data_IF_006189643641
#
_entry.id   IF_006189643641
#
_cell.length_a   1.000
_cell.length_b   1.000
_cell.length_c   1.000
_cell.angle_alpha   90.00
_cell.angle_beta   90.00
_cell.angle_gamma   90.00
#
_symmetry.space_group_name_H-M   'P 1'
#
loop_
_entity.id
_entity.type
_entity.pdbx_description
1 polymer ?
#
# COMPACT_ATOMS: atom_id res chain seq x y z
N UNK A 1 1.41 20.16 -21.75
CA UNK A 1 0.89 18.97 -21.69
C UNK A 1 1.61 18.39 -20.78
N UNK A 2 1.13 17.57 -19.84
CA UNK A 2 1.47 15.85 -19.27
C UNK A 2 2.07 15.22 -20.70
N UNK A 3 3.45 14.41 -20.40
CA UNK A 3 3.43 13.70 -21.33
C UNK A 3 2.55 12.54 -21.94
N UNK A 4 2.67 11.74 -22.86
CA UNK A 4 1.96 10.37 -23.24
C UNK A 4 1.63 9.33 -21.73
N UNK A 5 0.56 9.26 -21.62
CA UNK A 5 0.16 8.16 -20.28
C UNK A 5 1.17 7.17 -20.14
N UNK A 6 1.56 6.97 -19.15
CA UNK A 6 2.50 6.40 -17.99
C UNK A 6 2.04 5.60 -17.31
N UNK A 7 2.15 4.67 -16.44
CA UNK A 7 1.82 3.92 -15.25
C UNK A 7 2.89 3.54 -14.47
N UNK A 8 2.20 4.45 -13.29
CA UNK A 8 3.68 4.18 -11.91
C UNK A 8 2.95 3.09 -11.42
N UNK A 9 3.71 2.04 -10.89
CA UNK A 9 3.52 0.43 -10.76
C UNK A 9 4.24 0.28 -9.45
N UNK A 10 2.96 -0.31 -8.78
CA UNK A 10 3.89 -1.10 -7.34
C UNK A 10 3.82 -2.50 -7.25
N UNK A 11 5.05 -3.20 -7.68
CA UNK A 11 5.21 -4.89 -7.41
C UNK A 11 5.48 -5.25 -6.22
N UNK A 12 4.54 -5.89 -5.85
CA UNK A 12 5.13 -6.73 -4.29
C UNK A 12 5.44 -7.96 -4.39
N UNK A 13 6.58 -8.33 -4.13
CA UNK A 13 6.92 -10.12 -4.26
C UNK A 13 7.39 -10.64 -2.79
N UNK A 14 6.32 -11.79 -2.42
CA UNK A 14 6.12 -12.67 -1.46
C UNK A 14 7.79 -12.93 -1.35
N UNK A 15 8.60 -12.22 0.08
CA UNK A 15 10.04 -12.84 0.66
C UNK A 15 10.79 -12.22 -0.28
N UNK A 16 10.45 -11.31 -1.05
CA UNK A 16 11.94 -10.00 -1.51
C UNK A 16 12.59 -9.97 -0.44
N UNK A 17 14.19 -10.27 -0.81
CA UNK A 17 15.29 -9.81 0.02
C UNK A 17 15.43 -8.67 0.26
N UNK A 18 16.05 -8.33 1.39
CA UNK A 18 16.05 -7.22 1.86
C UNK A 18 17.55 -6.52 2.15
N UNK A 19 17.80 -5.46 1.78
CA UNK A 19 19.01 -4.75 1.80
C UNK A 19 19.43 -4.79 3.18
N UNK A 20 20.53 -4.99 3.88
CA UNK A 20 21.09 -4.84 5.25
C UNK A 20 20.27 -5.74 6.01
N UNK A 21 19.56 -6.65 5.64
CA UNK A 21 19.12 -7.58 6.38
C UNK A 21 19.55 -9.10 6.34
N UNK A 22 18.86 -9.24 4.50
CA UNK A 22 19.57 -10.63 3.79
C UNK A 22 20.79 -10.55 3.61
N UNK A 23 21.50 -11.41 2.94
CA UNK A 23 22.91 -11.74 2.43
C UNK A 23 23.02 -10.47 1.41
N UNK A 24 23.64 -10.17 0.69
CA UNK A 24 24.46 -9.57 -0.11
C UNK A 24 23.87 -10.52 -1.91
N UNK A 25 24.62 -11.46 -1.72
CA UNK A 25 24.45 -12.22 -2.58
C UNK A 25 23.14 -12.54 -3.01
N UNK A 26 22.55 -12.93 -2.34
CA UNK A 26 20.91 -13.33 -2.41
C UNK A 26 19.74 -12.32 -3.08
N UNK A 27 20.53 -11.19 -1.94
CA UNK A 27 20.08 -9.77 -2.57
C UNK A 27 20.37 -9.60 -4.21
N UNK A 28 21.53 -9.84 -4.60
CA UNK A 28 22.33 -9.25 -5.60
C UNK A 28 21.64 -10.05 -6.74
N UNK A 29 21.25 -11.96 -6.76
CA UNK A 29 21.00 -12.92 -7.17
C UNK A 29 19.11 -12.18 -7.72
N UNK A 30 18.98 -11.84 -6.66
CA UNK A 30 17.21 -11.22 -6.71
C UNK A 30 17.10 -10.32 -7.71
N UNK A 31 17.47 -9.14 -7.93
CA UNK A 31 17.92 -7.94 -8.51
C UNK A 31 17.99 -8.66 -10.00
N UNK A 32 19.23 -9.74 -10.39
CA UNK A 32 19.75 -9.45 -11.69
C UNK A 32 19.07 -10.97 -12.16
N UNK A 33 18.02 -11.43 -11.37
CA UNK A 33 17.08 -12.69 -12.66
C UNK A 33 15.59 -11.65 -12.90
N UNK A 34 15.44 -10.57 -12.78
CA UNK A 34 13.90 -9.68 -12.69
C UNK A 34 14.62 -8.35 -13.39
N UNK A 35 15.76 -7.64 -13.04
CA UNK A 35 16.12 -6.83 -13.80
C UNK A 35 17.16 -6.30 -14.49
N UNK A 36 17.46 -5.60 -15.32
CA UNK A 36 18.75 -6.17 -16.30
C UNK A 36 18.72 -4.78 -17.23
N UNK A 37 19.90 -4.10 -17.56
CA UNK A 37 19.98 -3.37 -18.56
C UNK A 37 21.10 -3.98 -19.65
N UNK A 38 21.11 -5.18 -19.65
CA UNK A 38 21.41 -5.49 -21.10
C UNK A 38 20.92 -5.73 -22.40
N UNK A 39 21.69 -5.40 -23.41
CA UNK A 39 21.09 -5.42 -25.18
C UNK A 39 21.68 -6.76 -25.21
N UNK A 40 20.44 -7.74 -25.66
CA UNK A 40 20.11 -9.52 -25.99
C UNK A 40 21.09 -9.33 -26.95
N UNK A 41 21.86 -10.43 -28.00
CA UNK A 41 22.30 -10.79 -29.31
C UNK A 41 21.75 -10.17 -30.13
N UNK A 42 21.65 -9.74 -31.29
CA UNK A 42 20.29 -10.05 -32.32
C UNK A 42 20.29 -10.92 -32.99
N UNK A 43 21.12 -12.40 -32.91
CA UNK A 43 21.01 -13.59 -33.82
C UNK A 43 20.31 -14.90 -33.10
N UNK A 44 20.51 -14.43 -31.63
CA UNK A 44 20.11 -15.15 -30.50
C UNK A 44 18.49 -14.79 -30.18
N UNK A 45 18.61 -13.55 -30.05
CA UNK A 45 17.20 -13.00 -29.60
C UNK A 45 16.56 -11.70 -30.50
N UNK A 46 16.39 -11.73 -31.44
CA UNK A 46 16.34 -10.83 -32.78
C UNK A 46 14.89 -9.56 -31.97
N UNK A 47 14.06 -10.38 -31.41
CA UNK A 47 12.99 -9.43 -30.80
C UNK A 47 13.29 -8.83 -29.83
N UNK A 48 13.90 -9.09 -28.82
CA UNK A 48 14.25 -8.49 -27.84
C UNK A 48 15.19 -7.65 -28.06
N UNK A 49 16.25 -7.71 -28.63
CA UNK A 49 17.09 -6.96 -28.95
C UNK A 49 16.50 -6.12 -29.53
N UNK A 50 15.40 -5.45 -30.53
CA UNK A 50 14.97 -4.80 -31.03
C UNK A 50 13.91 -4.08 -30.31
N UNK A 51 13.56 -4.48 -29.48
CA UNK A 51 12.75 -4.06 -28.36
C UNK A 51 13.03 -3.12 -27.19
N UNK A 52 14.21 -3.51 -26.83
CA UNK A 52 15.26 -2.63 -26.08
C UNK A 52 16.23 -1.88 -26.93
N UNK A 53 16.57 -2.18 -27.94
CA UNK A 53 17.07 -0.57 -28.46
C UNK A 53 16.03 0.21 -28.98
N UNK A 54 14.99 -0.29 -28.98
CA UNK A 54 13.70 1.11 -29.62
C UNK A 54 13.12 1.65 -28.71
N UNK A 55 13.21 1.11 -27.31
CA UNK A 55 12.07 1.24 -26.63
C UNK A 55 12.96 1.74 -25.10
N UNK A 56 13.69 0.97 -24.73
CA UNK A 56 15.13 1.41 -23.19
C UNK A 56 16.13 2.58 -23.69
N UNK A 57 16.81 2.78 -24.93
CA UNK A 57 17.40 3.92 -25.14
C UNK A 57 17.51 5.02 -24.83
N UNK A 58 17.92 5.62 -23.63
CA UNK A 58 17.90 7.03 -23.20
C UNK A 58 18.49 7.72 -24.44
N UNK A 59 17.43 8.74 -24.87
CA UNK A 59 18.65 9.69 -25.00
C UNK A 59 17.93 11.09 -24.55
N UNK A 60 18.80 11.67 -24.25
CA UNK A 60 18.88 13.15 -23.75
C UNK A 60 17.97 14.12 -24.60
N UNK A 61 17.46 14.48 -23.75
CA UNK A 61 16.18 16.05 -24.16
C UNK A 61 16.46 17.13 -23.39
N UNK A 62 15.68 18.41 -23.85
CA UNK A 62 15.70 19.43 -22.84
C UNK A 62 15.35 19.15 -21.69
N UNK A 63 14.06 18.39 -21.44
CA UNK A 63 13.73 17.78 -19.83
C UNK A 63 14.55 17.24 -19.43
N UNK A 64 15.64 16.41 -19.38
CA UNK A 64 16.61 15.33 -18.39
C UNK A 64 17.82 16.27 -18.50
N UNK A 65 18.12 17.01 -19.17
CA UNK A 65 19.64 18.03 -19.29
C UNK A 65 19.47 18.78 -18.46
N UNK A 66 20.25 19.10 -17.45
CA UNK A 66 20.19 20.39 -16.09
C UNK A 66 21.37 20.52 -15.92
N UNK A 67 21.77 22.45 -15.92
CA UNK A 67 22.89 22.99 -15.54
C UNK A 67 23.42 22.43 -14.35
N UNK A 68 24.55 21.99 -13.80
CA UNK A 68 24.63 21.68 -12.12
C UNK A 68 26.32 22.65 -12.05
N UNK A 69 26.36 23.34 -11.27
CA UNK A 69 27.47 24.07 -10.75
C UNK A 69 28.25 22.91 -10.06
N UNK A 70 29.55 22.82 -10.92
CA UNK A 70 30.84 21.92 -10.58
C UNK A 70 32.03 22.94 -10.32
N UNK A 71 32.24 23.20 -8.50
CA UNK A 71 32.97 24.18 -8.63
C UNK A 71 32.66 25.56 -9.18
N UNK A 72 33.61 26.01 -10.13
CA UNK A 72 33.11 27.33 -10.93
C UNK A 72 32.73 27.39 -12.17
N UNK A 73 32.66 26.12 -12.62
CA UNK A 73 32.15 26.36 -13.80
C UNK A 73 30.32 25.21 -14.06
N UNK A 74 29.96 25.78 -15.10
CA UNK A 74 28.52 24.70 -15.47
C UNK A 74 28.73 23.33 -16.45
N UNK A 75 27.95 22.58 -15.54
CA UNK A 75 28.40 21.32 -16.57
C UNK A 75 27.06 20.55 -17.26
N UNK A 76 26.38 20.47 -18.31
CA UNK A 76 25.21 19.93 -18.59
C UNK A 76 25.25 18.53 -18.34
N UNK A 77 24.25 17.86 -17.50
CA UNK A 77 24.53 16.65 -17.01
C UNK A 77 23.10 16.77 -16.92
N UNK A 78 22.62 15.15 -17.50
CA UNK A 78 20.98 14.19 -17.21
C UNK A 78 20.83 14.14 -15.81
N UNK A 79 19.23 14.10 -15.44
CA UNK A 79 19.09 14.46 -14.29
C UNK A 79 18.45 12.74 -14.11
N UNK A 80 19.02 12.13 -14.60
CA UNK A 80 18.87 10.45 -13.99
C UNK A 80 20.10 9.60 -15.24
N UNK A 81 21.22 10.74 -14.54
CA UNK A 81 22.60 10.47 -14.74
C UNK A 81 22.87 8.95 -15.99
N UNK A 82 22.74 9.15 -16.85
CA UNK A 82 23.09 8.98 -18.39
C UNK A 82 23.90 9.81 -18.47
N UNK A 83 25.51 9.04 -19.21
CA UNK A 83 25.54 8.17 -19.34
C UNK A 83 25.92 7.50 -17.90
N UNK A 84 25.14 5.95 -17.87
CA UNK A 84 25.30 5.61 -16.43
C UNK A 84 26.91 4.47 -16.45
N UNK A 85 27.32 4.41 -15.65
CA UNK A 85 29.14 4.16 -15.57
C UNK A 85 28.91 2.50 -15.73
N UNK A 86 30.05 2.04 -16.68
CA UNK A 86 30.51 0.77 -16.76
C UNK A 86 30.79 0.19 -15.64
N UNK A 87 30.31 -1.17 -15.29
CA UNK A 87 30.28 -1.92 -14.11
C UNK A 87 30.64 -3.63 -14.42
N UNK A 88 31.68 -4.34 -14.00
CA UNK A 88 31.69 -5.30 -14.53
C UNK A 88 31.16 -6.87 -13.82
N UNK A 89 30.60 -5.87 -12.37
CA UNK A 89 29.36 -6.84 -11.42
C UNK A 89 28.07 -5.79 -10.82
N UNK A 90 27.32 -6.25 -10.72
CA UNK A 90 26.06 -5.89 -9.61
C UNK A 90 26.94 -5.49 -8.44
N UNK A 91 26.54 -4.10 -7.98
CA UNK A 91 26.79 -3.30 -6.81
C UNK A 91 26.02 -2.87 -5.78
N UNK A 92 25.51 -3.25 -4.81
CA UNK A 92 24.51 -2.74 -3.70
C UNK A 92 25.46 -1.59 -2.82
N UNK A 93 25.17 -0.62 -2.81
CA UNK A 93 25.39 0.43 -2.19
C UNK A 93 25.05 0.52 -0.70
N UNK A 94 25.68 0.84 0.81
CA UNK A 94 24.93 1.20 1.80
C UNK A 94 23.85 1.54 1.93
N UNK A 95 22.83 1.49 2.63
CA UNK A 95 21.63 2.05 2.85
C UNK A 95 21.53 3.58 2.99
N UNK A 96 22.11 3.82 4.13
CA UNK A 96 22.20 4.68 4.69
C UNK A 96 22.72 6.04 4.18
N UNK A 97 24.17 5.65 3.41
CA UNK A 97 24.91 6.26 2.57
C UNK A 97 24.04 6.73 1.53
N UNK A 98 23.35 5.80 0.69
CA UNK A 98 22.64 5.88 -0.20
C UNK A 98 21.43 7.01 -0.17
N UNK A 99 20.71 7.31 1.02
CA UNK A 99 19.75 7.96 1.42
C UNK A 99 20.60 9.20 1.87
N UNK A 100 21.42 9.17 2.65
CA UNK A 100 21.71 10.81 3.32
C UNK A 100 22.52 11.36 1.49
N UNK A 101 23.11 10.81 1.13
CA UNK A 101 23.93 11.29 -0.54
C UNK A 101 23.27 11.33 -1.90
N UNK A 102 21.44 10.67 -1.62
CA UNK A 102 20.36 10.46 -2.36
C UNK A 102 21.48 9.80 -3.72
N UNK A 103 22.71 8.91 -3.58
CA UNK A 103 22.58 7.68 -4.32
C UNK A 103 21.88 6.67 -4.44
N UNK A 104 21.81 6.29 -6.00
CA UNK A 104 21.21 5.11 -6.38
C UNK A 104 21.88 3.38 -5.01
N UNK A 105 20.81 3.06 -4.72
CA UNK A 105 20.75 1.53 -3.89
C UNK A 105 22.01 0.80 -4.85
N UNK A 106 21.40 0.55 -5.62
CA UNK A 106 22.15 -0.62 -6.34
C UNK A 106 22.81 -0.29 -7.53
N UNK A 107 23.79 -0.59 -8.14
CA UNK A 107 24.02 -0.50 -10.00
C UNK A 107 23.86 -2.03 -10.58
N UNK A 108 23.27 -2.46 -11.33
CA UNK A 108 23.15 -3.41 -12.16
C UNK A 108 24.76 -3.60 -13.07
N UNK A 109 25.19 -4.68 -13.57
CA UNK A 109 26.10 -4.86 -14.40
C UNK A 109 25.91 -4.43 -15.50
N UNK A 110 27.15 -3.56 -16.44
CA UNK A 110 26.93 -2.36 -17.54
C UNK A 110 28.05 -2.37 -18.23
N UNK A 111 27.75 -2.46 -19.81
CA UNK A 111 29.00 -2.83 -20.63
C UNK A 111 29.02 -0.92 -21.30
N UNK A 112 29.86 -0.87 -21.82
CA UNK A 112 29.63 0.46 -22.53
C UNK A 112 28.85 0.97 -23.97
N UNK A 113 28.61 -0.16 -23.90
CA UNK A 113 27.46 -0.21 -25.33
C UNK A 113 25.65 0.21 -24.36
N UNK A 114 25.96 -0.47 -23.17
CA UNK A 114 24.78 -0.50 -22.45
C UNK A 114 25.06 0.83 -21.66
N UNK A 115 25.75 2.22 -21.44
CA UNK A 115 25.47 2.94 -20.58
C UNK A 115 23.92 3.93 -20.71
N UNK A 116 23.42 3.93 -21.89
CA UNK A 116 22.05 4.84 -22.00
C UNK A 116 21.36 3.18 -22.07
N UNK A 117 21.03 2.36 -21.65
CA UNK A 117 20.10 1.82 -21.43
C UNK A 117 18.88 1.65 -20.01
N UNK A 118 17.90 1.83 -20.03
CA UNK A 118 17.20 1.82 -18.69
C UNK A 118 17.42 0.25 -18.30
N UNK A 119 16.90 0.89 -16.78
CA UNK A 119 16.51 -1.25 -16.00
C UNK A 119 15.90 -1.54 -16.28
N UNK A 120 15.56 -2.59 -17.14
CA UNK A 120 14.17 -3.12 -17.51
C UNK A 120 13.57 -4.47 -17.32
N UNK A 121 12.50 -5.43 -16.96
CA UNK A 121 12.25 -6.56 -17.41
C UNK A 121 12.44 -7.55 -18.24
N UNK A 122 12.87 -8.39 -18.98
CA UNK A 122 12.34 -8.75 -20.22
C UNK A 122 11.25 -9.17 -20.54
N UNK A 123 10.41 -9.60 -19.97
CA UNK A 123 9.36 -9.90 -19.93
C UNK A 123 8.03 -8.88 -20.16
N UNK A 124 8.20 -8.30 -18.80
CA UNK A 124 7.44 -6.66 -18.86
C UNK A 124 7.50 -6.34 -20.14
N UNK A 125 9.17 -5.92 -20.81
CA UNK A 125 9.24 -5.51 -21.90
C UNK A 125 8.54 -6.24 -23.67
N UNK A 126 8.65 -7.36 -22.99
CA UNK A 126 7.85 -8.18 -24.27
C UNK A 126 6.11 -7.51 -24.23
N UNK A 127 5.40 -8.04 -23.02
CA UNK A 127 4.08 -7.43 -23.18
C UNK A 127 3.55 -5.94 -22.85
N UNK A 128 4.35 -5.25 -22.56
CA UNK A 128 4.22 -3.66 -22.51
C UNK A 128 4.46 -2.87 -23.76
N UNK A 129 6.05 -3.57 -24.33
CA UNK A 129 6.42 -2.64 -25.47
C UNK A 129 6.34 -1.09 -25.77
N UNK A 130 6.88 -0.83 -24.11
CA UNK A 130 7.15 0.84 -24.45
C UNK A 130 8.25 1.04 -23.26
N UNK A 131 8.61 2.47 -22.89
CA UNK A 131 9.44 2.39 -22.08
C UNK A 131 9.26 2.39 -20.66
N UNK A 132 10.10 1.66 -20.21
CA UNK A 132 9.84 1.62 -18.36
C UNK A 132 11.02 1.41 -17.81
N UNK A 133 11.17 2.23 -16.31
CA UNK A 133 12.26 2.46 -15.57
C UNK A 133 11.87 1.41 -14.14
N UNK A 134 12.39 0.26 -14.08
CA UNK A 134 12.35 -0.95 -13.20
C UNK A 134 13.17 -0.24 -11.87
N UNK A 135 12.69 -0.18 -10.39
CA UNK A 135 13.80 0.22 -9.62
C UNK A 135 13.41 -1.20 -8.50
N UNK A 136 14.72 -1.87 -8.14
CA UNK A 136 13.86 -2.57 -7.32
C UNK A 136 13.67 -1.86 -5.75
N UNK A 137 13.07 -2.21 -4.87
CA UNK A 137 12.90 -1.03 -3.73
C UNK A 137 13.65 -2.20 -2.74
N UNK A 138 14.48 -1.64 -1.84
CA UNK A 138 15.82 -2.47 -1.54
C UNK A 138 15.76 -2.65 0.73
N UNK A 139 14.89 -1.39 0.75
CA UNK A 139 14.63 -1.39 1.64
C UNK A 139 13.27 -1.09 2.30
N UNK A 140 13.11 -1.37 3.75
CA UNK A 140 11.74 -1.17 4.34
C UNK A 140 11.14 -0.24 5.24
N UNK A 141 11.64 1.29 5.11
CA UNK A 141 11.36 2.38 5.63
C UNK A 141 10.57 2.85 5.26
N UNK A 142 10.20 4.21 6.15
CA UNK A 142 8.58 4.92 5.94
C UNK A 142 9.08 5.62 4.53
N UNK A 143 10.23 6.55 4.95
CA UNK A 143 10.34 7.23 3.72
C UNK A 143 10.44 6.68 2.19
N UNK A 144 10.55 5.91 2.17
CA UNK A 144 10.38 4.89 0.41
C UNK A 144 9.04 4.49 0.40
N UNK A 145 8.21 4.07 1.21
CA UNK A 145 6.60 3.91 1.46
C UNK A 145 6.28 5.39 1.26
N UNK A 146 6.49 6.51 2.03
CA UNK A 146 5.94 7.74 1.38
C UNK A 146 6.27 8.37 0.02
N UNK A 147 7.61 7.71 -0.31
CA UNK A 147 8.28 8.34 -2.05
C UNK A 147 7.20 7.60 -2.81
N UNK A 148 6.92 6.00 -2.78
CA UNK A 148 6.50 5.55 -3.46
C UNK A 148 4.78 5.93 -3.56
N UNK A 149 4.16 6.44 -2.39
CA UNK A 149 3.27 6.57 -2.36
C UNK A 149 2.58 7.68 -3.16
N UNK A 150 3.89 8.71 -2.65
CA UNK A 150 4.16 9.85 -3.60
C UNK A 150 3.86 10.06 -4.57
N UNK A 151 4.39 8.71 -5.58
CA UNK A 151 4.06 8.75 -7.17
C UNK A 151 2.99 8.00 -7.81
N UNK A 152 2.03 7.25 -6.58
CA UNK A 152 0.83 6.63 -6.64
C UNK A 152 -0.65 8.03 -6.60
N UNK A 153 0.15 8.64 -5.57
CA UNK A 153 -0.74 9.90 -5.06
C UNK A 153 -0.29 10.86 -5.78
N UNK A 154 0.07 11.19 -7.14
CA UNK A 154 0.96 12.27 -7.60
C UNK A 154 0.12 13.10 -8.04
N UNK A 155 -1.31 12.72 -8.99
CA UNK A 155 -2.46 12.99 -9.76
C UNK A 155 -3.19 13.74 -8.16
N UNK A 156 -3.34 13.78 -7.26
CA UNK A 156 -4.19 14.35 -6.49
C UNK A 156 -3.70 15.39 -5.58
N UNK A 157 -2.71 16.68 -6.11
CA UNK A 157 -2.90 18.42 -5.64
C UNK A 157 -4.49 18.72 -6.13
N UNK A 158 -5.35 18.35 -5.41
CA UNK A 158 -6.98 19.23 -4.99
C UNK A 158 -6.15 20.48 -4.22
N UNK A 159 -6.39 21.38 -4.40
CA UNK A 159 -6.92 22.83 -3.36
C UNK A 159 -7.56 23.11 -2.35
N UNK A 160 -7.21 21.73 -1.72
CA UNK A 160 -8.12 21.11 -0.62
C UNK A 160 -7.87 22.10 0.85
N UNK A 161 -7.14 23.33 0.93
CA UNK A 161 -6.84 24.14 1.92
C UNK A 161 -8.61 24.87 1.81
N UNK A 162 -8.84 25.49 0.40
CA UNK A 162 -9.76 26.07 0.24
C UNK A 162 -11.07 25.71 0.10
N UNK A 163 -11.49 24.35 0.65
CA UNK A 163 -11.95 23.55 0.99
C UNK A 163 -13.05 23.54 2.98
N UNK A 164 -12.27 24.22 3.53
CA UNK A 164 -12.38 24.35 4.84
C UNK A 164 -12.74 25.28 5.45
N UNK A 165 -12.73 26.34 4.54
CA UNK A 165 -13.73 27.72 4.48
C UNK A 165 -14.96 27.78 4.06
N UNK A 166 -15.27 26.71 3.15
CA UNK A 166 -16.62 26.34 2.92
C UNK A 166 -17.40 25.69 3.60
N UNK A 167 -16.59 24.57 4.35
CA UNK A 167 -17.42 23.60 5.23
C UNK A 167 -17.84 24.69 6.51
N UNK A 168 -16.55 25.99 7.00
CA UNK A 168 -17.21 26.49 7.54
C UNK A 168 -18.19 27.37 7.57
N UNK A 169 -18.83 27.70 6.21
CA UNK A 169 -20.02 28.28 6.50
C UNK A 169 -21.45 27.84 6.82
N UNK A 170 -22.28 29.32 7.26
CA UNK A 170 -23.30 28.36 8.05
C UNK A 170 -24.40 28.43 7.05
N UNK A 171 -23.92 27.87 6.03
CA UNK A 171 -25.09 27.12 4.85
C UNK A 171 -25.37 25.75 5.53
N UNK A 172 -27.12 25.31 4.90
CA UNK A 172 -27.49 23.69 5.57
C UNK A 172 -26.99 22.74 4.87
N UNK A 173 -26.26 21.97 5.50
CA UNK A 173 -26.26 20.78 5.25
C UNK A 173 -25.93 20.55 3.65
N UNK A 174 -26.81 20.10 2.98
CA UNK A 174 -26.89 20.15 1.18
C UNK A 174 -26.68 21.15 0.36
N UNK A 175 -26.89 22.20 1.09
CA UNK A 175 -25.95 23.54 0.12
C UNK A 175 -24.50 23.47 0.36
N UNK A 176 -24.25 23.08 1.06
CA UNK A 176 -22.65 23.07 1.78
C UNK A 176 -21.84 21.81 0.68
N UNK A 177 -22.62 20.78 1.11
CA UNK A 177 -22.06 19.36 0.32
C UNK A 177 -22.22 20.07 -1.52
N UNK A 178 -23.07 20.17 -1.85
CA UNK A 178 -23.44 20.77 -2.98
C UNK A 178 -22.32 21.48 -3.84
N UNK A 179 -21.47 22.79 -2.86
CA UNK A 179 -20.87 23.63 -2.74
C UNK A 179 -19.29 23.19 -3.09
N UNK A 180 -18.76 22.11 -1.93
CA UNK A 180 -17.82 21.44 -1.98
C UNK A 180 -17.92 20.41 -2.83
N UNK A 181 -19.13 19.84 -3.87
CA UNK A 181 -18.83 18.76 -4.65
C UNK A 181 -18.51 19.68 -5.61
N UNK A 182 -19.20 20.88 -6.08
CA UNK A 182 -18.69 21.73 -6.90
C UNK A 182 -17.42 21.99 -7.40
N UNK A 183 -16.85 22.43 -5.90
CA UNK A 183 -15.67 23.24 -6.24
C UNK A 183 -14.36 21.82 -6.36
N UNK A 184 -14.61 20.92 -5.94
CA UNK A 184 -13.80 19.67 -6.04
C UNK A 184 -14.04 19.31 -7.84
N UNK A 185 -15.04 19.19 -7.89
CA UNK A 185 -15.26 19.34 -9.79
C UNK A 185 -14.38 20.27 -10.83
N UNK A 186 -14.38 21.80 -9.99
CA UNK A 186 -13.73 22.49 -11.04
C UNK A 186 -11.68 22.80 -10.55
N UNK A 187 -12.07 22.32 -9.32
CA UNK A 187 -10.74 22.64 -8.78
C UNK A 187 -9.64 21.26 -9.54
N UNK A 188 -10.31 19.87 -10.08
CA UNK A 188 -9.72 19.00 -10.22
C UNK A 188 -9.06 19.72 -12.29
N UNK A 189 -7.61 19.65 -12.07
CA UNK A 189 -7.25 19.62 -13.24
C UNK A 189 -6.87 18.53 -13.96
N UNK A 190 -7.43 18.04 -14.87
CA UNK A 190 -7.19 15.96 -15.76
C UNK A 190 -6.88 16.63 -16.97
N UNK A 191 -5.70 15.76 -17.26
CA UNK A 191 -4.91 15.77 -18.68
C UNK A 191 -5.51 15.36 -19.53
N UNK A 192 -5.78 15.14 -20.67
CA UNK A 192 -6.36 14.81 -22.19
C UNK A 192 -6.49 13.81 -21.71
N UNK A 193 -5.95 12.81 -21.55
CA UNK A 193 -5.66 11.51 -21.24
C UNK A 193 -6.98 10.64 -19.83
N UNK A 194 -6.12 11.89 -19.26
CA UNK A 194 -7.23 10.95 -17.81
C UNK A 194 -8.88 11.78 -18.31
N UNK A 195 -8.90 12.82 -18.61
CA UNK A 195 -10.09 12.97 -19.23
C UNK A 195 -10.77 12.08 -20.00
N UNK A 196 -10.24 11.70 -21.32
CA UNK A 196 -10.65 10.34 -22.11
C UNK A 196 -10.49 9.36 -21.94
N UNK A 197 -9.95 8.63 -20.39
CA UNK A 197 -10.35 7.28 -19.52
C UNK A 197 -11.55 7.44 -18.87
N UNK A 198 -11.34 8.97 -18.15
CA UNK A 198 -12.78 9.05 -17.74
C UNK A 198 -14.44 9.36 -17.68
N UNK A 199 -14.47 9.60 -19.28
CA UNK A 199 -15.51 9.68 -19.83
C UNK A 199 -15.42 8.43 -20.63
N UNK A 200 -14.76 7.24 -21.24
CA UNK A 200 -14.92 5.84 -21.60
C UNK A 200 -15.30 5.16 -20.18
N UNK A 201 -15.18 5.48 -18.79
CA UNK A 201 -15.38 4.62 -18.12
C UNK A 201 -14.11 3.97 -17.59
N UNK A 202 -13.12 4.03 -18.16
CA UNK A 202 -11.84 3.60 -17.49
C UNK A 202 -11.10 3.80 -16.18
N UNK A 203 -10.75 2.54 -15.83
CA UNK A 203 -9.98 2.84 -14.34
C UNK A 203 -8.80 3.46 -14.47
N UNK A 204 -8.82 4.66 -13.71
CA UNK A 204 -7.59 5.44 -13.21
C UNK A 204 -6.75 4.62 -12.17
N UNK A 205 -7.11 3.54 -11.79
CA UNK A 205 -6.06 3.11 -10.73
C UNK A 205 -6.38 1.32 -10.59
N UNK A 206 -5.57 0.64 -10.29
CA UNK A 206 -5.68 -0.60 -10.00
C UNK A 206 -5.06 -1.56 -9.34
N UNK A 207 -5.65 -2.45 -8.16
CA UNK A 207 -5.05 -2.91 -6.80
C UNK A 207 -5.45 -4.08 -7.13
N UNK A 208 -4.62 -5.14 -6.73
CA UNK A 208 -4.72 -6.74 -6.60
C UNK A 208 -5.59 -7.32 -5.78
N UNK A 209 -4.85 -6.30 -4.54
CA UNK A 209 -5.67 -6.75 -3.06
C UNK A 209 -6.80 -6.02 -2.65
N UNK A 210 -7.91 -6.29 -2.45
CA UNK A 210 -8.65 -5.48 -1.63
C UNK A 210 -8.38 -5.24 -0.33
N UNK A 211 -8.45 -3.87 0.06
CA UNK A 211 -8.23 -3.18 1.87
C UNK A 211 -9.47 -2.87 2.29
N UNK A 212 -9.64 -3.57 3.41
CA UNK A 212 -10.66 -3.63 4.23
C UNK A 212 -10.63 -3.25 5.59
N UNK A 213 -11.41 -1.98 6.15
CA UNK A 213 -10.70 -1.31 7.32
C UNK A 213 -11.77 -2.21 8.33
N UNK A 214 -10.69 -2.28 9.46
CA UNK A 214 -11.38 -2.86 10.98
C UNK A 214 -11.22 -1.42 11.39
N UNK A 215 -12.44 -1.19 12.20
CA UNK A 215 -12.67 -0.30 13.53
C UNK A 215 -12.21 -0.58 14.82
N UNK A 216 -10.78 0.05 15.06
CA UNK A 216 -10.17 -1.17 16.22
C UNK A 216 -10.21 -0.04 17.18
N UNK A 217 -11.50 1.27 17.35
CA UNK A 217 -11.50 1.79 18.59
C UNK A 217 -12.68 1.23 19.33
N UNK A 218 -12.29 1.15 20.67
CA UNK A 218 -12.76 1.21 22.01
C UNK A 218 -14.75 0.82 21.62
N UNK A 219 -15.62 0.15 21.99
CA UNK A 219 -16.98 -0.10 21.98
C UNK A 219 -17.40 1.16 21.88
N UNK A 220 -17.67 2.32 22.71
CA UNK A 220 -18.09 3.17 23.04
C UNK A 220 -17.74 4.85 21.85
N UNK A 221 -17.00 4.22 21.42
CA UNK A 221 -16.20 4.49 20.28
C UNK A 221 -16.42 4.46 19.09
N UNK A 222 -17.14 3.07 18.74
CA UNK A 222 -17.04 2.62 17.66
C UNK A 222 -18.37 3.52 16.56
N UNK A 223 -18.25 3.51 15.85
CA UNK A 223 -19.35 3.75 14.69
C UNK A 223 -20.03 3.08 14.19
N UNK A 224 -21.04 2.98 14.12
CA UNK A 224 -22.06 1.91 13.45
C UNK A 224 -23.09 2.48 11.97
N UNK A 225 -23.10 1.57 11.00
CA UNK A 225 -23.98 1.86 9.91
C UNK A 225 -25.47 1.66 10.29
N UNK A 226 -26.31 2.65 10.07
CA UNK A 226 -27.68 2.89 10.74
C UNK A 226 -28.76 2.27 9.56
N UNK A 227 -29.51 1.03 9.51
CA UNK A 227 -30.70 0.56 9.01
C UNK A 227 -31.16 1.77 7.84
N UNK A 228 -31.06 1.33 6.32
CA UNK A 228 -31.28 2.36 5.33
C UNK A 228 -33.39 2.55 5.86
N UNK A 229 -33.94 3.79 5.32
CA UNK A 229 -34.79 4.57 5.91
C UNK A 229 -35.95 3.76 5.63
N UNK A 230 -36.06 3.14 4.71
CA UNK A 230 -37.35 2.45 4.13
C UNK A 230 -37.58 1.03 5.51
N UNK A 231 -36.66 0.56 5.91
CA UNK A 231 -36.73 -0.47 6.97
C UNK A 231 -37.15 -0.12 8.01
N UNK A 232 -36.44 1.16 8.35
CA UNK A 232 -36.54 1.72 9.91
C UNK A 232 -37.86 2.43 10.15
N UNK A 233 -39.07 2.80 8.79
CA UNK A 233 -40.23 2.89 8.92
C UNK A 233 -40.89 1.87 9.22
N UNK A 234 -41.00 0.51 8.69
CA UNK A 234 -41.44 -0.10 9.16
C UNK A 234 -41.31 -0.76 10.64
N UNK A 235 -40.12 -0.78 11.05
CA UNK A 235 -39.66 -1.29 12.28
C UNK A 235 -40.83 -0.99 13.22
N UNK A 236 -40.93 -1.55 14.51
CA UNK A 236 -41.90 -1.02 15.61
C UNK A 236 -40.96 0.27 16.57
N UNK A 237 -41.37 1.07 16.92
CA UNK A 237 -41.12 2.00 17.50
C UNK A 237 -40.37 2.34 18.29
N UNK A 238 -40.46 0.95 19.70
CA UNK A 238 -39.28 0.64 20.15
C UNK A 238 -38.33 -0.07 19.86
N UNK A 239 -37.73 -0.86 18.90
CA UNK A 239 -37.19 -1.48 18.84
C UNK A 239 -35.86 -0.45 18.48
N UNK A 240 -34.90 -1.05 19.49
CA UNK A 240 -33.02 -0.78 19.52
C UNK A 240 -32.24 -1.58 18.42
N UNK A 241 -32.85 -2.44 17.36
CA UNK A 241 -32.15 -2.83 16.61
C UNK A 241 -32.06 -2.46 15.26
N UNK A 242 -31.18 -0.97 15.79
CA UNK A 242 -31.56 0.36 14.48
C UNK A 242 -30.32 -0.06 13.67
N UNK A 243 -28.96 -0.49 13.69
CA UNK A 243 -28.11 -0.93 13.04
C UNK A 243 -27.75 -2.26 12.35
N UNK A 244 -27.10 -1.73 11.43
CA UNK A 244 -26.78 -3.29 10.34
C UNK A 244 -25.76 -3.86 11.17
N UNK A 245 -25.74 -5.49 10.92
CA UNK A 245 -24.67 -6.26 11.18
C UNK A 245 -23.85 -6.15 10.68
N UNK A 246 -22.26 -5.95 11.82
CA UNK A 246 -21.22 -5.88 11.82
C UNK A 246 -20.09 -6.58 11.93
N UNK A 247 -18.84 -7.15 11.33
CA UNK A 247 -18.44 -8.01 10.77
C UNK A 247 -18.10 -8.16 12.25
N UNK A 248 -17.67 -7.11 13.03
CA UNK A 248 -17.36 -7.23 14.90
C UNK A 248 -18.08 -7.77 15.81
N UNK A 249 -19.01 -7.31 15.62
CA UNK A 249 -20.20 -7.64 16.93
C UNK A 249 -21.16 -8.69 16.32
N UNK A 250 -21.15 -9.22 14.90
CA UNK A 250 -22.39 -10.10 14.33
C UNK A 250 -21.56 -11.39 13.91
N UNK A 251 -20.64 -10.97 13.13
CA UNK A 251 -19.85 -12.39 12.54
C UNK A 251 -18.89 -13.04 13.25
N UNK A 252 -17.84 -12.22 13.25
CA UNK A 252 -17.19 -12.96 14.12
C UNK A 252 -16.88 -13.55 15.39
N UNK A 253 -17.99 -12.76 16.19
CA UNK A 253 -18.57 -13.60 18.00
C UNK A 253 -19.06 -14.86 17.37
N UNK A 254 -19.80 -15.20 16.24
CA UNK A 254 -20.87 -16.19 16.25
C UNK A 254 -20.30 -16.85 14.78
N UNK A 255 -19.02 -16.62 14.71
CA UNK A 255 -18.41 -18.20 13.76
C UNK A 255 -18.29 -19.47 14.46
N UNK A 256 -18.17 -20.48 13.43
CA UNK A 256 -18.34 -21.27 14.24
C UNK A 256 -17.17 -22.30 14.70
N UNK A 257 -17.75 -23.25 15.72
CA UNK A 257 -16.69 -23.60 17.16
C UNK A 257 -15.23 -24.27 16.15
N UNK A 258 -15.20 -24.66 15.04
CA UNK A 258 -14.09 -24.93 14.43
C UNK A 258 -12.95 -23.52 13.99
N UNK A 259 -13.39 -22.34 14.36
CA UNK A 259 -12.90 -21.45 14.42
C UNK A 259 -12.39 -20.09 15.61
N UNK A 260 -12.20 -21.17 16.73
CA UNK A 260 -12.32 -21.10 17.91
C UNK A 260 -11.04 -20.14 17.91
N UNK A 261 -9.52 -20.49 17.44
CA UNK A 261 -8.23 -20.15 17.35
C UNK A 261 -8.72 -18.94 16.15
N UNK A 262 -9.23 -18.52 15.48
CA UNK A 262 -9.04 -17.65 14.72
C UNK A 262 -9.03 -16.27 15.47
N UNK A 263 -8.18 -15.40 15.04
CA UNK A 263 -8.12 -13.92 15.46
C UNK A 263 -9.07 -12.97 14.61
N UNK A 264 -9.40 -11.96 14.82
CA UNK A 264 -10.38 -10.60 14.25
C UNK A 264 -9.96 -10.59 12.98
N UNK A 265 -8.06 -10.06 12.87
CA UNK A 265 -7.61 -10.26 11.77
C UNK A 265 -7.40 -11.16 10.90
N UNK A 266 -7.21 -12.50 11.33
CA UNK A 266 -7.03 -13.31 10.41
C UNK A 266 -8.34 -13.82 9.94
N UNK A 267 -9.48 -13.34 9.99
CA UNK A 267 -11.17 -13.87 9.74
C UNK A 267 -11.10 -13.10 9.16
N UNK A 268 -10.99 -11.59 8.96
CA UNK A 268 -11.28 -10.69 8.27
C UNK A 268 -10.53 -11.06 6.75
N UNK A 269 -9.02 -11.50 6.89
CA UNK A 269 -7.96 -11.35 5.89
C UNK A 269 -8.32 -12.61 5.04
N UNK A 270 -9.00 -13.78 5.19
CA UNK A 270 -9.05 -14.68 4.66
C UNK A 270 -10.30 -15.49 4.58
N UNK A 271 -11.17 -15.36 5.00
CA UNK A 271 -12.66 -15.13 4.99
C UNK A 271 -13.76 -14.81 4.72
N UNK A 272 -14.86 -14.95 4.32
CA UNK A 272 -16.00 -14.25 3.99
C UNK A 272 -16.62 -15.24 4.09
N UNK A 273 -18.42 -14.72 4.75
CA UNK A 273 -19.65 -14.98 4.56
C UNK A 273 -19.50 -15.76 3.60
N UNK A 274 -20.68 -16.94 3.42
CA UNK A 274 -20.88 -17.67 2.52
C UNK A 274 -22.60 -18.04 2.59
N UNK A 275 -22.85 -18.81 3.60
CA UNK A 275 -24.29 -19.15 4.09
C UNK A 275 -24.54 -19.43 5.39
N UNK A 276 -26.14 -19.60 5.79
CA UNK A 276 -26.73 -20.22 7.23
C UNK A 276 -26.84 -21.61 6.80
N UNK A 277 -26.03 -22.22 7.54
CA UNK A 277 -26.18 -23.79 6.95
C UNK A 277 -27.24 -24.58 7.87
N UNK A 278 -27.91 -25.64 7.50
CA UNK A 278 -28.80 -26.35 8.31
C UNK A 278 -28.97 -26.52 9.75
N UNK A 279 -27.88 -26.25 10.62
CA UNK A 279 -28.13 -26.28 11.77
C UNK A 279 -28.18 -24.74 12.32
N UNK A 280 -28.38 -23.74 11.69
CA UNK A 280 -28.35 -22.11 11.39
C UNK A 280 -27.16 -21.62 12.19
N UNK A 281 -25.88 -22.22 12.28
CA UNK A 281 -24.58 -21.61 12.00
C UNK A 281 -24.21 -20.84 10.88
N UNK A 282 -23.23 -19.76 11.02
CA UNK A 282 -22.94 -19.16 9.92
C UNK A 282 -21.56 -19.78 9.21
N UNK A 283 -21.61 -20.47 7.94
CA UNK A 283 -20.98 -21.03 7.45
C UNK A 283 -20.31 -19.69 6.85
N UNK A 284 -18.91 -20.21 6.57
CA UNK A 284 -17.63 -18.94 6.16
C UNK A 284 -16.71 -20.08 5.10
N UNK A 285 -16.19 -19.31 3.91
CA UNK A 285 -15.28 -20.00 2.70
C UNK A 285 -14.37 -19.00 3.00
N UNK A 286 -12.93 -19.32 2.30
CA UNK A 286 -11.51 -19.42 2.45
C UNK A 286 -11.64 -18.02 1.07
N UNK A 287 -11.62 -16.94 1.04
CA UNK A 287 -11.24 -16.35 0.49
C UNK A 287 -10.17 -16.55 -0.92
N UNK A 288 -10.61 -16.48 -2.26
CA UNK A 288 -9.70 -16.19 -3.16
C UNK A 288 -8.51 -15.85 -3.78
N UNK A 289 -8.77 -14.56 -3.06
CA UNK A 289 -8.14 -13.58 -2.94
C UNK A 289 -7.50 -13.53 -1.45
N UNK A 290 -6.55 -13.08 -0.89
CA UNK A 290 -6.43 -12.07 0.71
C UNK A 290 -7.31 -10.62 0.29
N UNK A 291 -7.92 -10.87 1.36
CA UNK A 291 -7.93 -9.08 2.06
C UNK A 291 -7.02 -8.88 2.64
N UNK A 292 -6.83 -7.37 2.27
CA UNK A 292 -5.53 -6.90 3.97
C UNK A 292 -5.90 -5.95 4.73
N UNK A 293 -6.51 -6.12 5.61
CA UNK A 293 -7.18 -5.64 7.14
C UNK A 293 -6.53 -4.25 7.16
N UNK A 294 -6.97 -2.88 7.07
CA UNK A 294 -6.55 -1.91 7.79
C UNK A 294 -7.33 -1.15 8.64
N UNK A 295 -6.56 -1.10 9.80
CA UNK A 295 -7.08 0.35 11.04
C UNK A 295 -6.14 1.02 11.49
N UNK A 296 -6.93 2.19 11.99
CA UNK A 296 -5.81 3.24 12.56
C UNK A 296 -5.08 2.75 13.52
N UNK A 297 -3.72 3.47 13.02
CA UNK A 297 -2.45 3.11 13.84
C UNK A 297 -2.24 4.40 15.23
N UNK A 298 -2.25 3.76 15.77
CA UNK A 298 -2.23 4.59 17.26
C UNK A 298 -0.51 4.82 17.68
N UNK A 299 0.05 5.93 17.98
CA UNK A 299 1.07 6.11 18.55
C UNK A 299 1.37 5.62 20.11
N UNK A 300 2.12 4.59 20.48
CA UNK A 300 2.29 4.79 21.67
C UNK A 300 3.22 5.21 22.51
N UNK A 301 3.85 6.21 21.80
CA UNK A 301 4.93 7.37 22.20
C UNK A 301 3.81 8.50 22.91
N UNK A 302 2.22 8.72 22.36
CA UNK A 302 1.88 9.66 22.93
C UNK A 302 0.86 8.86 23.84
N UNK A 303 0.97 9.55 24.92
CA UNK A 303 0.14 9.42 26.58
C UNK A 303 -1.63 8.96 25.92
N UNK A 304 -2.19 9.67 25.50
CA UNK A 304 -3.35 9.84 25.31
C UNK A 304 -4.09 8.73 23.87
N UNK A 305 -2.75 8.04 23.27
CA UNK A 305 -3.32 7.13 22.37
C UNK A 305 -2.67 5.91 22.74
N UNK A 306 -1.79 5.72 24.11
CA UNK A 306 -1.22 4.81 24.18
C UNK A 306 -2.30 3.04 25.03
N UNK A 307 -3.04 3.47 25.39
CA UNK A 307 -4.31 2.29 25.81
C UNK A 307 -5.31 2.25 24.26
N UNK A 308 -5.24 2.73 23.34
CA UNK A 308 -6.04 2.87 22.44
C UNK A 308 -4.92 1.72 21.62
N UNK A 309 -3.55 2.22 21.55
CA UNK A 309 -3.15 0.93 20.66
C UNK A 309 -2.42 -0.07 21.59
N UNK A 310 -2.39 -0.15 22.85
CA UNK A 310 -2.04 -1.82 23.31
C UNK A 310 -3.56 -2.60 22.96
N UNK A 311 -4.89 -1.58 23.46
CA UNK A 311 -6.37 -2.33 23.13
C UNK A 311 -6.54 -2.78 21.46
N UNK A 312 -5.98 -1.97 20.58
CA UNK A 312 -6.15 -2.69 18.62
C UNK A 312 -5.07 -3.92 18.78
N UNK A 313 -4.06 -4.19 19.01
CA UNK A 313 -3.21 -5.18 19.40
C UNK A 313 -3.91 -6.31 19.64
N UNK A 314 -4.21 -6.34 21.05
CA UNK A 314 -5.42 -7.56 21.87
C UNK A 314 -6.98 -7.70 20.82
N UNK A 315 -7.06 -6.81 20.24
CA UNK A 315 -8.42 -6.78 19.49
C UNK A 315 -8.19 -7.09 18.46
N UNK A 316 -7.03 -7.38 17.80
CA UNK A 316 -7.29 -7.86 16.50
C UNK A 316 -6.38 -9.35 15.99
N UNK A 317 -5.83 -9.33 17.49
CA UNK A 317 -4.41 -10.63 17.00
C UNK A 317 -5.14 -11.76 18.14
N UNK A 318 -5.89 -11.57 19.11
CA UNK A 318 -6.32 -12.22 20.35
C UNK A 318 -7.80 -13.32 19.04
N UNK A 319 -7.68 -13.78 19.79
CA UNK A 319 -8.96 -14.85 19.47
C UNK A 319 -10.30 -14.49 20.69
N UNK A 320 -11.74 -14.00 20.10
CA UNK A 320 -12.53 -14.00 21.22
C UNK A 320 -13.71 -13.84 20.50
N UNK A 321 -14.89 -14.45 21.19
CA UNK A 321 -16.43 -14.50 21.23
C UNK A 321 -16.82 -12.93 21.81
N UNK A 322 -16.39 -12.62 22.84
CA UNK A 322 -17.02 -11.33 23.52
C UNK A 322 -15.99 -10.41 23.98
N UNK A 323 -15.96 -9.78 23.24
CA UNK A 323 -15.11 -8.18 23.52
C UNK A 323 -14.85 -7.58 25.08
N UNK A 324 -15.74 -8.39 26.07
CA UNK A 324 -15.59 -7.97 27.26
C UNK A 324 -14.20 -9.18 27.87
N UNK A 325 -13.57 -9.92 27.10
CA UNK A 325 -13.64 -10.75 27.78
C UNK A 325 -11.58 -10.55 27.48
N UNK A 326 -11.85 -9.28 26.61
CA UNK A 326 -10.04 -8.92 26.18
C UNK A 326 -9.57 -8.51 27.77
N UNK A 327 -10.02 -7.79 28.46
CA UNK A 327 -9.66 -6.67 29.54
C UNK A 327 -10.32 -7.32 30.69
N UNK A 328 -9.21 -7.35 31.74
CA UNK A 328 -10.25 -8.06 33.05
C UNK A 328 -10.44 -6.42 33.79
N UNK A 329 -11.46 -6.46 34.64
CA UNK A 329 -11.72 -4.94 35.79
C UNK A 329 -10.85 -4.65 36.10
N UNK A 330 -10.46 -3.23 36.10
CA UNK A 330 -9.50 -2.95 36.63
C UNK A 330 -7.52 -3.39 36.06
N UNK A 331 -7.39 -3.91 35.36
CA UNK A 331 -6.92 -4.22 34.58
C UNK A 331 -6.10 -2.85 33.58
N UNK A 332 -5.18 -2.28 33.54
CA UNK A 332 -5.05 -1.11 32.13
C UNK A 332 -4.67 -2.32 30.81
N UNK A 333 -5.10 -1.39 29.69
CA UNK A 333 -4.90 -2.04 28.36
C UNK A 333 -2.99 -2.59 28.25
N UNK A 334 -2.35 -2.19 28.74
CA UNK A 334 -1.02 -2.21 28.75
C UNK A 334 -0.92 -3.53 29.78
N UNK A 335 -1.19 -3.93 30.74
CA UNK A 335 -1.05 -5.12 31.32
C UNK A 335 -1.97 -6.39 30.89
N UNK A 336 -2.95 -6.34 30.16
CA UNK A 336 -3.68 -6.89 29.44
C UNK A 336 -3.23 -7.66 27.86
N UNK A 337 -2.29 -6.94 27.70
CA UNK A 337 -1.27 -6.60 26.42
C UNK A 337 -0.19 -7.93 26.52
N UNK A 338 0.16 -7.33 28.13
CA UNK A 338 1.25 -8.54 28.69
C UNK A 338 1.00 -9.81 29.28
N UNK A 339 -0.38 -9.48 29.78
CA UNK A 339 -0.88 -11.27 30.49
C UNK A 339 -0.93 -12.36 28.84
N UNK A 340 -2.08 -11.34 28.22
CA UNK A 340 -2.06 -12.14 26.93
C UNK A 340 -0.15 -12.67 26.16
N UNK A 341 0.32 -11.74 25.96
CA UNK A 341 1.75 -12.02 25.68
C UNK A 341 2.12 -12.87 26.12
N UNK A 342 2.40 -13.19 27.54
CA UNK A 342 3.04 -14.13 28.03
C UNK A 342 2.54 -15.70 28.25
N UNK A 343 1.26 -15.38 28.00
CA UNK A 343 -0.22 -16.76 27.77
C UNK A 343 0.83 -17.53 26.39
N UNK A 344 0.77 -16.73 25.37
CA UNK A 344 1.24 -17.26 23.77
C UNK A 344 2.68 -17.54 23.73
N UNK A 345 3.39 -16.97 24.76
CA UNK A 345 5.40 -17.12 24.48
C UNK A 345 5.00 -18.56 25.31
N UNK A 346 4.00 -18.85 26.38
CA UNK A 346 4.18 -20.34 27.14
C UNK A 346 3.21 -21.59 26.26
N UNK A 347 2.39 -20.80 25.31
CA UNK A 347 1.37 -21.50 24.15
C UNK A 347 1.25 -21.27 22.91
N UNK A 348 2.41 -21.88 22.06
CA UNK A 348 2.47 -21.51 20.37
C UNK A 348 2.20 -19.95 20.16
N UNK A 349 3.16 -19.27 19.60
CA UNK A 349 3.12 -18.15 18.48
C UNK A 349 1.97 -17.75 18.05
N UNK A 350 1.55 -16.48 18.78
CA UNK A 350 0.52 -15.99 17.90
C UNK A 350 0.98 -14.20 18.37
N UNK A 351 1.57 -13.80 19.14
CA UNK A 351 1.30 -12.51 19.21
C UNK A 351 3.35 -12.36 18.60
N UNK A 352 4.01 -13.29 18.51
CA UNK A 352 5.92 -12.41 18.40
C UNK A 352 5.58 -12.21 16.87
N UNK A 353 5.59 -13.20 15.47
CA UNK A 353 5.56 -13.23 14.43
C UNK A 353 5.02 -12.29 13.62
N UNK A 354 3.58 -11.39 14.25
CA UNK A 354 2.76 -10.27 13.53
C UNK A 354 3.71 -8.83 13.45
N UNK A 355 4.47 -8.55 15.00
CA UNK A 355 4.61 -7.10 15.12
C UNK A 355 6.27 -7.40 14.74
N UNK A 356 6.73 -8.39 14.16
CA UNK A 356 8.38 -7.92 13.30
C UNK A 356 7.73 -7.40 12.04
N UNK A 357 6.72 -7.28 11.44
CA UNK A 357 6.36 -6.62 10.28
C UNK A 357 5.96 -4.71 10.99
N UNK A 358 5.45 -4.57 12.26
CA UNK A 358 4.72 -3.15 12.61
C UNK A 358 6.17 -2.39 12.89
#
# INVERSE_FOLDING_TARGET
MRGAPHYHILLWIENAPVVGIDRPEEVCSFIQDRITCHIPDSNTSPDLNFLVTKYQMHKCSKYCKRNIKVGKTYVSRCRFDFPRPVRDSICINDVENSLKSYNKIYYLKRNEKEVRVNDYNPLLLKLWRANMDLQYIAERSLSLTEYVTGYITKAEKSHAQDLWDEVSSCDNIYSRLWKIGQKLLRAKEVGLYEASDLLLGESLYMKSVTIQYINVYLPHKRSRKIKNYSYLTKMDQSSKDIFNPSIIEDFYPTRPNNMEDVSLYKFVANYKFDKIGENGEREYKLQSKPVLPNHRKFNPMQEAERDDFYYSLIFLFLPFRDESTLVMEGETMEEAFRRHREASIRGIEIISTNCRNY
#
